data_IF_095452949551
#
_entry.id   IF_095452949551
#
_cell.length_a   1.000
_cell.length_b   1.000
_cell.length_c   1.000
_cell.angle_alpha   90.00
_cell.angle_beta   90.00
_cell.angle_gamma   90.00
#
_symmetry.space_group_name_H-M   'P 1'
#
loop_
_entity.id
_entity.type
_entity.pdbx_description
1 polymer ?
#
# COMPACT_ATOMS: atom_id res chain seq x y z
N UNK A 1 1.13 4.37 -3.70
CA UNK A 1 1.89 4.14 -3.33
C UNK A 1 2.83 3.59 -3.96
N UNK A 2 4.47 3.98 -3.59
CA UNK A 2 5.54 3.56 -4.58
C UNK A 2 6.89 2.94 -3.63
N UNK A 3 7.32 1.84 -3.41
CA UNK A 3 9.06 2.08 -3.01
C UNK A 3 10.09 2.33 -4.00
N UNK A 4 10.49 3.17 -3.88
CA UNK A 4 12.09 3.50 -4.76
C UNK A 4 13.61 3.89 -3.59
N UNK A 5 14.33 2.91 -4.12
CA UNK A 5 15.60 2.58 -3.07
C UNK A 5 15.29 2.23 -1.74
N UNK A 6 15.82 2.43 -0.96
CA UNK A 6 15.37 2.70 0.56
C UNK A 6 14.04 3.97 0.87
N UNK A 7 12.99 4.31 -0.10
CA UNK A 7 12.04 5.27 0.76
C UNK A 7 10.22 4.76 0.22
N UNK A 8 9.42 4.75 0.56
CA UNK A 8 8.68 4.76 0.71
C UNK A 8 7.51 5.92 0.55
N UNK A 9 6.77 5.94 -0.37
CA UNK A 9 5.72 7.26 -1.05
C UNK A 9 4.83 6.72 -0.66
N UNK A 10 4.06 7.43 -0.45
CA UNK A 10 2.23 6.78 0.04
C UNK A 10 1.72 8.34 -0.52
N UNK A 11 0.63 8.58 -1.50
CA UNK A 11 -0.17 9.85 -2.14
C UNK A 11 -1.74 9.33 -2.21
N UNK A 12 -2.11 10.27 -1.51
CA UNK A 12 -3.54 10.05 -1.23
C UNK A 12 -4.24 11.06 -2.52
N UNK A 13 -5.30 10.90 -3.21
CA UNK A 13 -5.69 11.16 -4.49
C UNK A 13 -7.13 11.37 -3.96
N UNK A 14 -7.65 12.81 -4.36
CA UNK A 14 -9.17 12.89 -4.13
C UNK A 14 -9.51 14.22 -5.33
N UNK A 15 -10.38 13.90 -5.89
CA UNK A 15 -10.85 14.86 -7.47
C UNK A 15 -11.29 16.08 -6.66
N UNK A 16 -10.50 17.36 -7.35
CA UNK A 16 -11.07 18.91 -7.54
C UNK A 16 -10.27 19.51 -6.00
N UNK A 17 -9.27 18.36 -5.30
CA UNK A 17 -8.36 18.78 -3.77
C UNK A 17 -6.87 18.21 -4.51
N UNK A 18 -6.01 19.22 -3.60
CA UNK A 18 -4.29 18.91 -4.09
C UNK A 18 -4.31 17.39 -3.27
N UNK A 19 -3.12 16.96 -3.85
CA UNK A 19 -2.87 15.83 -3.48
C UNK A 19 -2.17 15.36 -2.42
N UNK A 20 -2.02 14.49 -1.76
CA UNK A 20 -1.32 14.63 -0.17
C UNK A 20 -0.56 13.39 -0.46
N UNK A 21 0.97 13.51 -0.40
CA UNK A 21 2.12 12.87 -0.39
C UNK A 21 2.83 13.03 1.10
N UNK A 22 2.79 11.49 1.80
CA UNK A 22 4.04 11.72 2.71
C UNK A 22 5.06 10.68 2.12
N UNK A 23 6.55 10.73 3.00
CA UNK A 23 7.69 9.56 2.28
C UNK A 23 8.45 9.65 3.69
N UNK A 24 8.73 8.34 3.87
CA UNK A 24 9.24 7.51 4.91
C UNK A 24 10.78 7.45 4.05
N UNK A 25 11.87 7.44 4.93
CA UNK A 25 12.93 6.66 4.89
C UNK A 25 13.15 5.32 5.75
N UNK A 26 13.06 4.65 4.57
CA UNK A 26 13.48 2.88 5.21
C UNK A 26 14.73 2.27 5.55
N UNK A 27 15.78 3.09 5.12
CA UNK A 27 17.08 2.61 5.68
C UNK A 27 17.39 2.22 6.76
N UNK A 28 16.67 1.92 8.03
CA UNK A 28 17.27 1.48 8.68
C UNK A 28 16.37 0.98 9.71
N UNK A 29 14.99 -0.08 8.75
CA UNK A 29 13.21 -0.90 8.92
C UNK A 29 14.19 -1.81 9.08
N UNK A 30 15.44 -2.02 8.39
CA UNK A 30 15.44 -3.82 8.23
C UNK A 30 15.08 -4.55 7.07
N UNK A 31 14.52 -3.80 6.32
CA UNK A 31 13.35 -4.70 4.76
C UNK A 31 14.98 -4.91 3.90
N UNK A 32 15.94 -4.18 3.99
CA UNK A 32 17.30 -4.81 3.30
C UNK A 32 18.22 -5.86 3.76
N UNK A 33 17.90 -6.35 4.88
CA UNK A 33 18.35 -7.47 5.31
C UNK A 33 18.29 -8.42 4.44
N UNK A 34 18.89 -9.44 4.41
CA UNK A 34 18.58 -10.08 3.22
C UNK A 34 17.59 -11.08 3.63
N UNK A 35 16.97 -11.76 2.02
CA UNK A 35 15.96 -12.59 2.24
C UNK A 35 14.39 -12.46 2.23
N UNK A 36 14.15 -10.84 2.40
CA UNK A 36 12.90 -10.36 2.16
C UNK A 36 12.40 -10.03 1.02
N UNK A 37 11.11 -10.44 0.58
CA UNK A 37 10.54 -10.99 -0.32
C UNK A 37 8.88 -9.60 -0.16
N UNK A 38 8.93 -8.90 -0.88
CA UNK A 38 7.99 -7.92 -0.73
C UNK A 38 6.82 -7.75 -1.69
N UNK A 39 5.35 -7.62 -1.08
CA UNK A 39 4.64 -8.29 -2.15
C UNK A 39 3.24 -7.06 -1.79
N UNK A 40 2.78 -6.40 -2.70
CA UNK A 40 1.26 -5.38 -2.67
C UNK A 40 0.00 -6.74 -1.92
N UNK A 41 -0.60 -5.99 -1.07
CA UNK A 41 -1.81 -6.55 -0.64
C UNK A 41 -2.86 -5.41 -0.92
N UNK A 42 -3.97 -5.69 -1.83
CA UNK A 42 -5.36 -4.67 -1.74
C UNK A 42 -6.32 -5.52 -1.99
N UNK A 43 -7.31 -4.56 -1.47
CA UNK A 43 -8.66 -5.54 -0.79
C UNK A 43 -8.96 -5.11 0.82
N UNK A 44 -9.93 -5.25 1.10
CA UNK A 44 -10.56 -4.96 2.91
C UNK A 44 -10.15 -6.00 3.47
N UNK A 45 -9.14 -5.72 4.40
CA UNK A 45 -8.88 -6.09 6.00
C UNK A 45 -9.21 -5.57 6.65
N UNK A 46 -10.51 -6.44 7.32
CA UNK A 46 -11.10 -5.85 8.53
C UNK A 46 -10.38 -6.12 9.77
N UNK A 47 -10.21 -4.75 10.53
CA UNK A 47 -9.52 -4.56 11.51
C UNK A 47 -9.96 -4.80 12.87
N UNK A 48 -11.90 -4.79 12.90
CA UNK A 48 -12.78 -4.83 13.71
C UNK A 48 -12.69 -6.42 14.14
N UNK A 49 -12.35 -6.62 15.31
CA UNK A 49 -12.31 -8.10 16.17
C UNK A 49 -12.91 -8.25 16.88
N UNK A 50 -14.14 -7.81 16.93
CA UNK A 50 -15.09 -7.21 18.23
C UNK A 50 -16.57 -8.17 17.46
N UNK A 51 -16.81 -9.25 18.57
CA UNK A 51 -17.81 -10.07 18.54
C UNK A 51 -19.06 -9.79 17.83
N UNK A 52 -19.65 -8.74 17.62
CA UNK A 52 -20.88 -8.44 16.90
C UNK A 52 -20.79 -8.94 15.42
N UNK A 53 -22.24 -9.78 15.48
CA UNK A 53 -21.55 -11.16 14.25
C UNK A 53 -22.32 -10.39 12.88
N UNK A 54 -22.55 -9.10 12.97
CA UNK A 54 -23.58 -7.97 11.18
C UNK A 54 -22.52 -7.08 11.16
N UNK A 55 -20.79 -6.83 11.58
CA UNK A 55 -19.91 -5.93 11.23
C UNK A 55 -19.20 -6.32 9.56
N UNK A 56 -19.90 -5.88 8.80
CA UNK A 56 -19.41 -6.61 7.48
C UNK A 56 -18.61 -4.88 7.14
N UNK A 57 -17.42 -4.96 6.07
CA UNK A 57 -16.67 -4.17 5.80
C UNK A 57 -17.08 -4.88 4.22
N UNK A 58 -17.02 -3.40 2.78
CA UNK A 58 -17.29 -3.77 1.65
C UNK A 58 -16.35 -2.52 0.89
N UNK A 59 -15.46 -3.24 0.08
CA UNK A 59 -15.42 -1.69 -0.87
C UNK A 59 -15.36 -2.31 -2.44
N UNK A 60 -14.96 -1.36 -3.12
CA UNK A 60 -15.47 -1.14 -5.10
C UNK A 60 -14.09 -0.50 -5.20
N UNK A 61 -13.58 -1.42 -5.96
CA UNK A 61 -12.28 -0.94 -6.50
C UNK A 61 -12.60 -0.54 -8.03
N UNK A 62 -12.47 0.39 -8.33
CA UNK A 62 -12.61 0.78 -9.68
C UNK A 62 -11.36 0.70 -10.61
N UNK A 63 -10.24 0.99 -10.02
CA UNK A 63 -8.92 0.80 -10.63
C UNK A 63 -7.91 0.00 -10.26
N UNK A 64 -7.10 -0.94 -10.21
CA UNK A 64 -5.82 -1.44 -9.51
C UNK A 64 -5.00 -1.76 -10.50
N UNK A 65 -3.71 -1.06 -10.07
CA UNK A 65 -2.32 -1.47 -11.19
C UNK A 65 -1.47 -1.74 -10.00
N UNK A 66 -0.20 -2.46 -10.36
CA UNK A 66 0.53 -3.19 -9.57
C UNK A 66 2.00 -2.65 -11.09
N UNK A 67 2.94 -2.03 -10.70
CA UNK A 67 4.18 -2.26 -11.47
C UNK A 67 5.38 -2.56 -10.97
N UNK A 68 6.26 -3.19 -11.13
CA UNK A 68 7.98 -3.41 -11.13
C UNK A 68 8.66 -2.64 -12.08
N UNK A 69 9.62 -1.77 -12.31
CA UNK A 69 11.01 -2.05 -12.44
C UNK A 69 11.57 -3.04 -12.98
N UNK A 70 11.47 -3.87 -14.67
CA UNK A 70 12.04 -5.35 -15.16
C UNK A 70 10.97 -5.96 -15.58
N UNK A 71 9.43 -5.98 -15.64
CA UNK A 71 8.70 -6.51 -16.17
C UNK A 71 8.87 -5.80 -17.66
N UNK A 72 9.31 -6.49 -18.85
CA UNK A 72 9.90 -6.13 -19.75
C UNK A 72 8.40 -7.36 -21.12
N UNK A 73 7.47 -6.28 -21.14
CA UNK A 73 6.80 -7.71 -22.10
C UNK A 73 7.17 -7.79 -22.92
#
# INVERSE_FOLDING_TARGET
>A
MSAEDDVLFVTIIRKGKLDITKHYDMKYSGYRAGNHYIYFITGVYNLNNDVADADNMQTTFYHIQHMYKGYKF
#
